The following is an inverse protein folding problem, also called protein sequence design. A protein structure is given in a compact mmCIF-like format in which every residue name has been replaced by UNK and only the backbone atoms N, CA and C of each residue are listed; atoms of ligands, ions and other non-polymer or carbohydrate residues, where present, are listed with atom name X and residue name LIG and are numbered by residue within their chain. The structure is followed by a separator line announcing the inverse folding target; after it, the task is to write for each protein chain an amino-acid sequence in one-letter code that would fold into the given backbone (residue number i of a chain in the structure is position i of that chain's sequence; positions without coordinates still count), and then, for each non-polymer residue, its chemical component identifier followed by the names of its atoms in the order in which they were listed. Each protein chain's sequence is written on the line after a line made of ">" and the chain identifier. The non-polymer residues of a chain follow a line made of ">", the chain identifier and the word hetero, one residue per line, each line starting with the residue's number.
data_IF_640440657713
#
_entry.id   IF_640440657713
#
_cell.length_a   1.000
_cell.length_b   1.000
_cell.length_c   1.000
_cell.angle_alpha   90.00
_cell.angle_beta   90.00
_cell.angle_gamma   90.00
#
_symmetry.space_group_name_H-M   'P 1'
#
loop_
_entity.id
_entity.type
_entity.pdbx_description
1 polymer ?
#
# COMPACT_ATOMS: atom_id res chain seq x y z
N UNK A 1 -2.52 -20.72 12.91
CA UNK A 1 -3.36 -18.99 12.39
C UNK A 1 -1.99 -17.42 12.68
N UNK A 2 -1.63 -17.14 11.34
CA UNK A 2 -0.98 -16.18 11.12
C UNK A 2 -1.15 -15.04 12.69
N UNK A 3 -0.28 -14.92 13.07
CA UNK A 3 -0.33 -13.80 14.18
C UNK A 3 0.70 -12.63 14.53
N UNK A 4 1.23 -12.74 13.63
CA UNK A 4 2.84 -11.76 13.42
C UNK A 4 2.81 -11.48 11.98
N UNK A 5 2.25 -10.32 11.39
CA UNK A 5 2.28 -10.20 9.94
C UNK A 5 1.87 -8.45 10.04
N UNK A 6 2.08 -7.84 8.33
CA UNK A 6 1.61 -6.16 8.44
C UNK A 6 0.30 -6.32 7.46
N UNK A 7 -0.11 -5.60 8.71
CA UNK A 7 -1.40 -5.32 7.44
C UNK A 7 -1.61 -3.89 6.90
N UNK A 8 -2.25 -4.39 5.52
CA UNK A 8 -2.18 -2.99 4.55
C UNK A 8 -3.36 -2.97 3.76
N UNK A 9 -3.59 -1.47 3.93
CA UNK A 9 -4.76 -0.87 2.80
C UNK A 9 -4.39 0.55 2.29
N UNK A 10 -4.88 0.38 0.86
CA UNK A 10 -4.31 1.53 0.04
C UNK A 10 -5.88 2.27 -0.98
N UNK A 11 -5.77 3.30 -0.49
CA UNK A 11 -6.41 3.81 -1.14
C UNK A 11 -5.98 4.11 -2.99
N UNK A 12 -6.73 4.19 -4.10
CA UNK A 12 -6.04 4.67 -5.60
C UNK A 12 -7.06 5.56 -5.74
N UNK A 13 -6.84 6.26 -7.02
CA UNK A 13 -7.33 6.99 -7.73
C UNK A 13 -8.45 5.79 -8.98
N UNK A 14 -8.10 4.67 -8.77
CA UNK A 14 -9.30 3.60 -9.50
C UNK A 14 -8.50 2.82 -9.31
N UNK A 15 -9.34 1.29 -10.31
CA UNK A 15 -9.19 0.08 -10.09
C UNK A 15 -7.37 -0.78 -10.86
N UNK A 16 -7.29 0.12 -11.82
CA UNK A 16 -6.49 -0.77 -12.80
C UNK A 16 -5.03 0.53 -12.23
N UNK A 17 -3.96 -0.41 -12.17
CA UNK A 17 -2.66 -0.41 -11.69
C UNK A 17 -1.77 -0.04 -12.78
N UNK A 18 -2.24 0.45 -13.70
CA UNK A 18 -1.45 0.58 -14.70
C UNK A 18 -2.11 1.95 -15.26
N UNK A 19 -2.69 2.44 -14.91
CA UNK A 19 -3.86 3.85 -15.03
C UNK A 19 -3.74 4.40 -14.06
N UNK A 20 -4.15 3.86 -12.62
CA UNK A 20 -4.18 4.92 -11.45
C UNK A 20 -3.15 4.68 -10.26
N UNK A 21 -3.40 5.30 -9.45
CA UNK A 21 -1.84 5.78 -8.87
C UNK A 21 -2.41 5.61 -7.38
N UNK A 22 -1.79 5.69 -6.47
CA UNK A 22 -1.97 5.27 -4.85
C UNK A 22 -1.98 6.52 -4.70
N UNK A 23 -3.38 6.88 -3.51
CA UNK A 23 -3.07 8.48 -2.73
C UNK A 23 -3.45 8.11 -1.34
N UNK A 24 -2.87 7.12 -1.22
CA UNK A 24 -3.08 6.71 0.83
C UNK A 24 -2.38 5.16 0.13
N UNK A 25 -1.69 4.77 2.10
CA UNK A 25 -1.04 3.95 2.32
C UNK A 25 -1.05 3.88 3.68
N UNK A 26 -1.47 2.78 3.74
CA UNK A 26 -1.61 2.43 5.63
C UNK A 26 -0.99 1.01 5.71
N UNK A 27 -0.26 1.31 6.88
CA UNK A 27 0.16 -0.13 7.51
C UNK A 27 0.14 -0.30 8.52
N UNK A 28 -0.47 -1.69 9.59
CA UNK A 28 -0.42 -1.76 10.98
C UNK A 28 0.31 -2.72 10.85
N UNK A 29 1.42 -3.38 11.75
CA UNK A 29 2.30 -4.23 12.20
C UNK A 29 1.05 -4.93 13.87
N UNK A 30 1.55 -6.21 13.19
CA UNK A 30 1.07 -7.10 14.60
C UNK A 30 1.84 -7.77 15.12
N UNK A 31 2.03 -8.15 16.30
CA UNK A 31 2.53 -8.68 16.76
C UNK A 31 1.37 -10.10 17.68
N UNK A 32 1.66 -11.46 18.09
CA UNK A 32 0.67 -11.82 18.93
C UNK A 32 -0.79 -11.60 18.13
N UNK A 33 -1.08 -10.82 17.32
CA UNK A 33 -2.38 -11.29 17.06
C UNK A 33 -2.92 -9.49 18.07
N UNK A 34 -1.89 -8.54 17.98
CA UNK A 34 -1.85 -7.80 18.82
C UNK A 34 -1.31 -6.69 18.16
N UNK A 35 -2.19 -5.10 17.63
CA UNK A 35 -1.39 -4.13 16.99
C UNK A 35 -0.04 -3.68 18.09
N UNK A 36 0.96 -3.14 17.36
CA UNK A 36 2.52 -3.21 18.14
C UNK A 36 2.84 -1.28 17.26
N UNK A 37 2.58 -1.22 16.02
CA UNK A 37 2.79 -0.15 15.67
C UNK A 37 2.07 -0.10 14.33
N UNK A 38 2.25 1.18 13.78
CA UNK A 38 1.52 1.95 12.60
C UNK A 38 2.32 3.10 11.33
N UNK A 39 2.06 2.67 10.25
CA UNK A 39 2.40 3.50 9.17
C UNK A 39 1.37 3.94 8.51
N UNK A 40 1.39 5.16 8.12
CA UNK A 40 0.18 5.81 7.30
C UNK A 40 0.70 7.43 6.54
N UNK A 41 0.38 7.13 5.37
CA UNK A 41 1.24 8.88 4.68
C UNK A 41 0.02 8.46 3.60
N UNK A 42 -0.16 10.56 3.34
CA UNK A 42 -1.10 10.47 1.84
C UNK A 42 -0.29 10.32 0.82
N UNK A 43 -0.24 10.07 -0.38
CA UNK A 43 0.50 10.01 -1.58
C UNK A 43 0.03 10.81 -2.50
N UNK A 44 1.20 11.67 -3.24
CA UNK A 44 0.13 12.69 -4.21
C UNK A 44 1.06 11.77 -5.55
N UNK A 45 -0.82 11.95 -5.69
CA UNK A 45 -0.25 10.99 -7.15
C UNK A 45 -0.06 11.99 -8.28
N UNK A 46 0.67 12.60 -8.51
CA UNK A 46 0.49 13.88 -9.27
C UNK A 46 -0.58 14.13 -10.86
N UNK A 47 -1.34 13.66 -10.63
CA UNK A 47 -2.91 13.50 -11.01
C UNK A 47 -4.19 14.48 -10.24
N UNK A 48 -4.85 14.39 -10.91
CA UNK A 48 -6.34 14.92 -10.37
C UNK A 48 -6.94 13.50 -9.88
N UNK A 49 -7.32 13.83 -8.97
CA UNK A 49 -8.36 12.81 -8.00
C UNK A 49 -9.92 12.77 -8.76
N UNK A 50 -10.30 11.38 -9.28
CA UNK A 50 -11.36 12.01 -9.60
C UNK A 50 -12.29 12.09 -8.55
N UNK A 51 -13.50 12.61 -9.15
CA UNK A 51 -14.52 13.04 -7.47
C UNK A 51 -15.10 11.75 -7.54
N UNK A 52 -15.90 10.98 -7.76
CA UNK A 52 -16.75 10.00 -7.74
C UNK A 52 -15.27 9.48 -6.18
N UNK A 53 -14.00 9.32 -6.48
CA UNK A 53 -13.25 8.95 -5.31
C UNK A 53 -12.75 9.48 -4.58
N UNK A 54 -12.43 10.89 -4.52
CA UNK A 54 -12.61 11.72 -3.29
C UNK A 54 -14.48 11.64 -2.84
N UNK A 55 -15.65 11.36 -3.50
CA UNK A 55 -16.61 11.21 -2.40
C UNK A 55 -16.62 9.42 -1.66
N UNK A 56 -15.92 8.60 -2.35
CA UNK A 56 -15.60 7.17 -2.01
C UNK A 56 -14.81 7.24 -0.63
N UNK A 57 -13.55 7.98 -0.55
CA UNK A 57 -12.05 8.38 0.34
C UNK A 57 -12.39 9.25 1.21
N UNK A 58 -12.76 10.03 0.70
CA UNK A 58 -12.64 11.33 1.48
C UNK A 58 -11.79 12.22 1.14
N UNK A 59 -10.81 12.15 0.06
CA UNK A 59 -9.35 12.24 0.19
C UNK A 59 -9.40 13.27 -1.48
N UNK A 60 -9.35 14.59 -1.36
CA UNK A 60 -9.15 15.53 -2.74
C UNK A 60 -7.96 15.96 -3.00
N UNK A 61 -7.56 16.53 -4.33
CA UNK A 61 -6.48 17.01 -4.66
C UNK A 61 -5.85 17.87 -3.83
N UNK A 62 -6.25 18.86 -2.91
CA UNK A 62 -6.17 19.59 -1.82
C UNK A 62 -5.20 19.14 -0.57
N UNK A 63 -5.21 17.50 -0.25
CA UNK A 63 -5.38 16.63 0.97
C UNK A 63 -3.90 16.44 0.46
N UNK A 64 -3.47 15.92 -0.98
CA UNK A 64 -2.53 15.01 -1.17
C UNK A 64 -1.55 16.27 -2.04
N UNK A 65 -1.96 17.87 -2.10
CA UNK A 65 -1.09 18.70 -3.06
C UNK A 65 0.40 18.78 -2.11
N UNK A 66 0.20 18.43 -0.87
CA UNK A 66 2.14 18.74 0.04
C UNK A 66 2.54 17.14 0.35
N UNK A 67 1.45 15.95 0.29
CA UNK A 67 1.76 14.75 0.57
C UNK A 67 3.19 14.30 0.04
N UNK A 68 3.83 13.77 0.33
CA UNK A 68 4.89 12.83 -1.12
C UNK A 68 4.48 12.13 -1.89
N UNK A 69 5.57 12.13 -3.18
CA UNK A 69 5.32 11.11 -4.15
C UNK A 69 5.44 9.42 -3.21
N UNK A 70 4.87 8.64 -4.34
CA UNK A 70 5.05 7.00 -3.91
C UNK A 70 6.58 6.79 -3.88
N UNK A 71 7.30 7.35 -4.73
CA UNK A 71 8.60 6.74 -5.22
C UNK A 71 9.47 7.53 -3.87
N UNK A 72 9.38 8.69 -2.70
CA UNK A 72 9.72 9.19 -1.85
C UNK A 72 9.16 8.04 -0.36
N UNK A 73 8.55 7.37 -0.50
CA UNK A 73 7.59 6.72 0.63
C UNK A 73 8.09 5.24 0.15
N UNK A 74 8.49 4.51 -0.81
CA UNK A 74 8.88 2.84 -0.95
C UNK A 74 9.84 2.43 -0.04
N UNK A 75 10.89 3.29 0.12
CA UNK A 75 11.96 2.59 0.99
C UNK A 75 11.53 2.76 2.49
N UNK A 76 9.89 3.71 3.05
CA UNK A 76 10.00 3.19 4.03
C UNK A 76 8.92 2.41 4.55
N UNK A 77 8.03 2.19 3.35
CA UNK A 77 7.50 1.32 3.55
C UNK A 77 7.61 -0.34 3.42
N UNK A 78 8.91 -0.35 2.88
CA UNK A 78 9.49 -1.40 2.63
C UNK A 78 10.55 -1.89 4.11
N UNK A 79 10.52 -0.94 4.28
CA UNK A 79 11.37 -1.15 5.94
C UNK A 79 10.34 -1.64 7.09
N UNK A 80 9.28 -0.83 6.69
CA UNK A 80 8.42 -1.27 8.18
C UNK A 80 7.36 -2.71 8.16
N UNK A 81 7.66 -2.60 6.36
CA UNK A 81 7.30 -4.27 6.29
C UNK A 81 8.34 -5.24 6.54
N UNK A 82 9.32 -5.32 6.62
CA UNK A 82 10.57 -6.02 6.83
C UNK A 82 10.08 -7.33 5.93
N UNK A 83 10.60 -8.10 7.07
CA UNK A 83 10.01 -9.64 6.68
C UNK A 83 9.08 -10.01 6.85
N UNK A 84 7.84 -9.62 7.04
CA UNK A 84 6.85 -9.80 7.32
C UNK A 84 5.71 -10.02 6.81
N UNK A 85 4.84 -11.25 6.94
CA UNK A 85 4.05 -11.69 6.19
C UNK A 85 2.89 -10.43 5.92
N UNK A 86 2.20 -9.91 4.44
CA UNK A 86 1.18 -8.91 4.35
C UNK A 86 0.09 -9.24 4.62
N UNK A 87 -0.46 -8.52 4.96
CA UNK A 87 -2.33 -8.83 4.80
C UNK A 87 -3.37 -7.87 4.38
N UNK A 88 -3.51 -7.81 3.75
CA UNK A 88 -4.96 -6.84 2.51
C UNK A 88 -6.35 -7.49 2.86
N UNK A 89 -7.41 -6.13 2.95
CA UNK A 89 -8.70 -6.84 2.46
C UNK A 89 -8.81 -7.70 1.29
N UNK A 90 -8.13 -6.86 0.12
CA UNK A 90 -8.28 -7.74 -1.45
C UNK A 90 -6.89 -7.56 -1.52
N UNK A 91 -5.83 -8.53 -1.46
CA UNK A 91 -4.56 -9.10 -1.34
C UNK A 91 -4.11 -8.54 -2.74
N UNK A 92 -5.14 -9.53 -3.66
CA UNK A 92 -4.47 -8.81 -5.32
C UNK A 92 -4.15 -7.61 -5.60
N UNK A 93 -4.94 -6.72 -5.25
CA UNK A 93 -5.07 -5.72 -5.38
C UNK A 93 -4.18 -4.50 -5.00
N UNK A 94 -4.11 -5.26 -3.48
CA UNK A 94 -3.14 -4.26 -3.03
C UNK A 94 -1.12 -4.67 -3.37
N UNK A 95 -1.17 -5.83 -3.54
CA UNK A 95 0.03 -6.46 -4.23
C UNK A 95 0.33 -5.79 -5.32
N UNK A 96 -0.51 -5.95 -6.69
CA UNK A 96 -0.56 -4.82 -8.01
C UNK A 96 0.09 -3.82 -7.59
N UNK A 97 -0.95 -3.03 -6.79
CA UNK A 97 -0.40 -1.38 -7.18
C UNK A 97 0.99 -1.41 -6.51
N UNK A 98 1.47 -1.95 -5.40
CA UNK A 98 3.02 -2.29 -4.78
C UNK A 98 3.79 -2.52 -5.31
N UNK A 99 3.98 -4.08 -5.93
CA UNK A 99 4.95 -4.34 -7.16
C UNK A 99 4.67 -3.45 -8.24
N UNK A 100 3.84 -2.59 -8.72
CA UNK A 100 3.64 -1.77 -10.04
C UNK A 100 5.01 -0.79 -9.58
N UNK A 101 4.46 -0.13 -8.20
CA UNK A 101 5.22 1.31 -7.70
C UNK A 101 6.95 0.69 -7.92
N UNK A 102 7.20 -0.70 -6.90
CA UNK A 102 8.20 -1.01 -6.78
C UNK A 102 9.13 -0.67 -8.18
N UNK A 103 8.39 -1.97 -9.26
CA UNK A 103 8.92 -1.73 -10.56
C UNK A 103 9.05 -0.62 -11.23
N UNK A 104 7.98 0.72 -10.99
CA UNK A 104 7.96 1.71 -11.66
C UNK A 104 9.18 2.77 -10.93
N UNK A 105 10.04 2.27 -9.69
CA UNK A 105 10.93 3.42 -8.91
C UNK A 105 12.03 3.58 -9.26
N UNK A 106 12.06 4.99 -9.43
CA UNK A 106 13.96 5.19 -10.05
C UNK A 106 15.17 4.58 -9.38
N UNK A 107 14.93 4.33 -8.13
CA UNK A 107 15.84 3.40 -7.47
C UNK A 107 15.24 1.82 -7.72
N UNK A 108 16.13 1.37 -8.62
CA UNK A 108 15.68 0.03 -9.17
C UNK A 108 15.35 -1.01 -7.68
N UNK A 109 14.01 -1.07 -7.60
CA UNK A 109 13.89 -2.96 -6.72
C UNK A 109 14.00 -4.07 -7.82
N UNK A 110 14.58 -4.67 -7.12
CA UNK A 110 15.10 -6.04 -8.40
C UNK A 110 13.72 -6.62 -8.58
N UNK A 111 13.39 -7.74 -9.48
CA UNK A 111 12.27 -8.62 -8.92
C UNK A 111 12.70 -9.51 -8.20
N UNK A 112 13.48 -10.03 -7.96
CA UNK A 112 14.03 -10.63 -6.52
C UNK A 112 13.74 -10.12 -4.96
N UNK A 113 13.94 -8.74 -4.86
CA UNK A 113 13.25 -7.97 -3.82
C UNK A 113 11.68 -7.76 -3.82
N UNK A 114 11.12 -7.48 -5.45
CA UNK A 114 9.55 -7.97 -4.82
C UNK A 114 9.36 -9.41 -4.62
N UNK A 115 9.42 -10.41 -5.28
CA UNK A 115 9.47 -11.90 -4.89
C UNK A 115 8.96 -11.87 -3.68
N UNK A 116 10.17 -11.23 -2.87
CA UNK A 116 10.60 -11.67 -1.26
C UNK A 116 9.04 -10.88 -0.70
N UNK A 117 8.08 -10.27 -1.41
CA UNK A 117 6.97 -9.80 -0.39
C UNK A 117 5.76 -11.59 -0.48
N UNK A 118 5.44 -11.23 0.94
CA UNK A 118 4.49 -12.44 1.35
C UNK A 118 3.31 -11.87 1.60
N UNK A 119 2.38 -12.29 0.99
CA UNK A 119 1.27 -11.99 1.09
C UNK A 119 0.15 -13.09 1.34
N UNK A 120 -0.97 -12.62 2.44
CA UNK A 120 -1.63 -14.35 3.01
C UNK A 120 -3.25 -14.10 2.19
N UNK A 121 -3.55 -14.91 1.19
CA UNK A 121 -4.84 -14.36 1.22
C UNK A 121 -5.75 -14.34 1.70
N UNK A 122 -5.77 -16.00 2.51
CA UNK A 122 -6.77 -16.84 3.23
C UNK A 122 -6.75 -16.43 4.44
N UNK A 123 -6.24 -15.50 5.03
CA UNK A 123 -6.52 -15.08 6.96
C UNK A 123 -7.84 -14.23 6.96
N UNK A 124 -7.90 -13.37 5.65
CA UNK A 124 -8.91 -12.47 5.98
C UNK A 124 -10.12 -13.06 5.36
N UNK A 125 -10.35 -14.06 4.34
CA UNK A 125 -11.48 -15.05 3.85
C UNK A 125 -12.40 -15.56 4.87
N UNK A 126 -11.51 -15.64 5.80
CA UNK A 126 -11.89 -16.57 7.28
C UNK A 126 -12.91 -16.52 7.81
N UNK A 127 -13.35 -14.66 7.72
CA UNK A 127 -14.07 -14.31 8.20
C UNK A 127 -15.70 -13.64 7.55
#
# INVERSE_FOLDING_TARGET
>A
MIKDFVAIDLETTGLSPYDNKIIELGAVRYRDGKPVDQYNTLINPGVHIPERITEITGIDDDMVSKAPYIDDELDRIMEFIGNDVILGHNVIFDYTFIAGALAGHSIEYSAEAIDTLKFAKKVLSAN
#
